data_IF_771103380092
#
_entry.id   IF_771103380092
#
_cell.length_a   1.000
_cell.length_b   1.000
_cell.length_c   1.000
_cell.angle_alpha   90.00
_cell.angle_beta   90.00
_cell.angle_gamma   90.00
#
_symmetry.space_group_name_H-M   'P 1'
#
loop_
_entity.id
_entity.type
_entity.pdbx_description
1 polymer ?
#
# COMPACT_ATOMS: atom_id res chain seq x y z
N UNK A 1 76.73 -21.11 9.22
CA UNK A 1 75.20 -21.26 9.88
C UNK A 1 75.40 -19.75 10.70
N UNK A 2 74.55 -19.42 9.54
CA UNK A 2 73.89 -18.21 9.93
C UNK A 2 72.62 -18.16 10.65
N UNK A 3 72.01 -17.73 11.77
CA UNK A 3 70.53 -17.77 12.77
C UNK A 3 69.63 -16.69 11.71
N UNK A 4 68.60 -17.41 11.36
CA UNK A 4 67.32 -16.35 10.98
C UNK A 4 67.00 -15.64 12.20
N UNK A 5 66.81 -14.41 11.91
CA UNK A 5 65.74 -13.69 12.21
C UNK A 5 65.52 -12.27 11.62
N UNK A 6 64.95 -12.17 10.87
CA UNK A 6 63.97 -11.62 10.07
C UNK A 6 63.02 -11.98 9.70
N UNK A 7 61.29 -12.75 10.26
CA UNK A 7 60.14 -12.50 9.78
C UNK A 7 59.08 -11.94 10.28
N UNK A 8 59.28 -10.69 10.85
CA UNK A 8 58.01 -10.16 11.59
C UNK A 8 57.81 -8.76 10.76
N UNK A 9 56.66 -8.92 9.63
CA UNK A 9 56.64 -7.54 9.31
C UNK A 9 55.02 -7.93 8.44
N UNK A 10 54.05 -7.14 9.27
CA UNK A 10 53.23 -6.24 8.82
C UNK A 10 52.42 -6.67 7.79
N UNK A 11 51.21 -7.73 8.44
CA UNK A 11 50.34 -7.97 7.94
C UNK A 11 48.95 -6.85 7.92
N UNK A 12 49.44 -5.88 6.89
CA UNK A 12 48.25 -4.58 6.63
C UNK A 12 46.64 -5.11 6.69
N UNK A 13 45.96 -5.40 7.74
CA UNK A 13 44.89 -5.05 7.58
C UNK A 13 44.26 -4.55 6.24
N UNK A 14 43.98 -4.81 5.52
CA UNK A 14 43.54 -4.21 4.32
C UNK A 14 41.75 -3.74 4.17
N UNK A 15 41.76 -2.53 5.27
CA UNK A 15 40.42 -1.95 5.44
C UNK A 15 40.35 -1.81 4.07
N UNK A 16 39.40 -2.88 3.26
CA UNK A 16 38.28 -2.64 2.25
C UNK A 16 37.02 -1.38 2.68
N UNK A 17 37.90 -0.51 2.16
CA UNK A 17 37.00 0.75 2.29
C UNK A 17 35.74 0.59 0.98
N UNK A 18 34.56 0.11 1.40
CA UNK A 18 33.49 -0.10 0.30
C UNK A 18 33.12 1.21 0.33
N UNK A 19 32.99 1.66 -0.86
CA UNK A 19 32.37 2.58 -1.73
C UNK A 19 30.79 2.71 -0.91
N UNK A 20 30.63 3.72 -0.51
CA UNK A 20 29.30 3.79 0.09
C UNK A 20 28.26 4.27 -1.41
N UNK A 21 27.12 3.42 -1.54
CA UNK A 21 26.04 3.43 -2.46
C UNK A 21 25.26 4.18 -2.34
N UNK A 22 24.97 5.37 -2.84
CA UNK A 22 23.84 6.44 -2.60
C UNK A 22 22.98 6.46 -3.82
N UNK A 23 21.92 5.67 -3.90
CA UNK A 23 20.91 6.66 -4.87
C UNK A 23 19.41 7.02 -4.73
N UNK A 24 19.21 8.25 -5.77
CA UNK A 24 18.41 9.28 -4.96
C UNK A 24 16.89 9.12 -5.80
N UNK A 25 15.43 9.02 -5.26
CA UNK A 25 14.77 9.26 -6.07
C UNK A 25 13.83 9.79 -5.57
N UNK A 26 13.17 10.75 -6.98
CA UNK A 26 12.16 11.79 -6.96
C UNK A 26 10.83 11.11 -7.03
N UNK A 27 9.54 10.98 -6.41
CA UNK A 27 8.54 10.63 -6.67
C UNK A 27 7.42 12.00 -6.92
N UNK A 28 6.89 12.23 -7.69
CA UNK A 28 5.97 12.89 -8.50
C UNK A 28 6.85 14.22 -8.54
N UNK A 29 7.87 14.89 -8.27
CA UNK A 29 8.41 15.90 -8.02
C UNK A 29 8.71 16.19 -6.46
N UNK A 30 7.92 15.87 -5.27
CA UNK A 30 7.59 16.42 -4.24
C UNK A 30 8.12 15.50 -3.39
N UNK A 31 8.28 13.97 -3.27
CA UNK A 31 8.55 13.27 -1.84
C UNK A 31 10.22 12.53 -2.64
N UNK A 32 11.24 13.09 -1.99
CA UNK A 32 12.76 12.75 -2.23
C UNK A 32 12.93 11.38 -1.15
N UNK A 33 13.44 10.18 -1.94
CA UNK A 33 13.55 9.44 -1.01
C UNK A 33 14.97 9.10 -1.66
N UNK A 34 15.77 8.57 -0.51
CA UNK A 34 17.42 8.38 -1.04
C UNK A 34 17.51 6.53 -0.21
N UNK A 35 18.22 6.13 -1.08
CA UNK A 35 18.73 4.68 -0.36
C UNK A 35 20.24 4.61 -0.47
N UNK A 36 20.79 3.91 0.68
CA UNK A 36 22.17 4.13 0.97
C UNK A 36 22.60 2.85 1.33
N UNK A 37 23.67 2.17 1.14
CA UNK A 37 24.01 0.79 0.75
C UNK A 37 22.85 -0.04 0.32
N UNK A 38 22.20 0.05 -0.12
CA UNK A 38 20.84 -0.85 -0.07
C UNK A 38 21.17 -1.71 -1.41
N UNK A 39 20.65 -2.95 -0.74
CA UNK A 39 20.73 -4.28 -2.44
C UNK A 39 20.19 -3.69 -3.47
N UNK A 40 21.81 -4.05 -4.69
CA UNK A 40 20.66 -3.20 -6.10
C UNK A 40 19.53 -4.10 -6.72
N UNK A 41 19.48 -5.19 -6.38
CA UNK A 41 17.96 -5.81 -6.87
C UNK A 41 16.50 -5.19 -5.66
N UNK A 42 16.98 -4.53 -5.15
CA UNK A 42 16.13 -3.57 -3.99
C UNK A 42 15.57 -2.55 -5.15
N UNK A 43 16.91 -1.54 -5.42
CA UNK A 43 16.79 -0.39 -5.98
C UNK A 43 16.42 -0.42 -7.75
N UNK A 44 16.98 -1.75 -7.93
CA UNK A 44 16.32 -1.94 -9.62
C UNK A 44 14.75 -2.02 -9.40
N UNK A 45 13.93 -3.03 -8.67
CA UNK A 45 12.60 -2.98 -8.44
C UNK A 45 12.00 -1.75 -8.18
N UNK A 46 12.24 -1.15 -6.76
CA UNK A 46 11.93 0.15 -6.90
C UNK A 46 11.56 1.05 -8.13
N UNK A 47 12.93 1.11 -8.59
CA UNK A 47 12.74 2.22 -9.86
C UNK A 47 11.85 1.93 -10.90
N UNK A 48 11.54 0.37 -11.21
CA UNK A 48 10.88 -0.07 -12.48
C UNK A 48 9.83 -0.34 -11.92
N UNK A 49 9.34 -0.48 -10.64
CA UNK A 49 8.19 0.16 -10.17
C UNK A 49 7.75 1.43 -10.34
N UNK A 50 8.19 2.25 -9.56
CA UNK A 50 8.33 3.56 -9.93
C UNK A 50 8.32 4.76 -10.96
N UNK A 51 8.89 4.18 -11.85
CA UNK A 51 9.88 4.88 -13.05
C UNK A 51 8.85 5.86 -14.01
N UNK A 52 6.99 5.21 -13.64
CA UNK A 52 6.23 6.08 -14.57
C UNK A 52 6.18 7.56 -13.51
N UNK A 53 6.66 7.78 -12.06
CA UNK A 53 6.13 8.81 -11.39
C UNK A 53 7.80 9.61 -10.81
N UNK A 54 8.85 8.80 -11.09
CA UNK A 54 10.33 9.58 -10.72
C UNK A 54 10.36 10.58 -11.83
N UNK A 55 10.60 11.77 -10.84
CA UNK A 55 11.36 12.96 -11.80
C UNK A 55 12.67 12.92 -11.11
N UNK A 56 13.62 13.86 -12.14
CA UNK A 56 14.81 14.85 -11.38
C UNK A 56 14.89 14.85 -9.99
N UNK A 57 15.83 13.89 -8.93
CA UNK A 57 16.31 14.97 -7.12
C UNK A 57 16.68 15.88 -7.51
N UNK A 58 15.90 16.77 -6.92
CA UNK A 58 15.95 18.02 -6.14
C UNK A 58 15.94 18.57 -4.92
N UNK A 59 16.97 19.07 -4.64
CA UNK A 59 17.38 18.75 -2.99
C UNK A 59 17.79 17.86 -2.10
N UNK A 60 17.93 17.64 -0.70
CA UNK A 60 17.84 16.74 0.59
C UNK A 60 16.70 15.79 0.16
N UNK A 61 17.10 14.68 0.98
CA UNK A 61 15.91 13.63 0.98
C UNK A 61 15.17 14.00 2.09
N UNK A 62 13.85 13.32 1.49
CA UNK A 62 12.79 13.53 2.49
C UNK A 62 12.37 12.17 3.05
N UNK A 63 13.11 11.00 2.99
CA UNK A 63 13.38 9.29 3.19
C UNK A 63 14.44 9.25 3.25
N UNK A 64 15.15 8.61 3.91
CA UNK A 64 16.85 7.76 4.01
C UNK A 64 16.17 6.66 4.27
N UNK A 65 16.60 5.49 3.45
CA UNK A 65 16.59 4.20 4.11
C UNK A 65 18.05 4.19 3.52
N UNK A 66 18.69 3.46 4.72
CA UNK A 66 20.49 2.67 4.96
C UNK A 66 19.97 1.44 5.22
N UNK A 67 21.06 1.11 4.26
CA UNK A 67 20.98 -0.33 5.19
C UNK A 67 22.53 -1.26 5.90
N UNK A 68 22.00 -1.19 7.14
CA UNK A 68 23.37 -1.61 7.66
C UNK A 68 23.18 -2.36 8.76
N UNK A 69 24.73 -3.13 9.15
CA UNK A 69 24.80 -4.01 10.10
C UNK A 69 23.86 -3.72 11.72
N UNK A 70 22.91 -4.13 12.18
CA UNK A 70 22.24 -3.73 13.07
C UNK A 70 22.58 -4.71 14.51
N UNK A 71 23.37 -3.71 15.29
CA UNK A 71 24.35 -4.58 16.59
C UNK A 71 23.43 -3.82 17.69
N UNK A 72 22.03 -4.14 17.72
CA UNK A 72 21.11 -3.84 18.99
C UNK A 72 21.99 -3.69 20.48
N UNK A 73 21.46 -3.12 21.59
CA UNK A 73 21.63 -3.30 22.97
C UNK A 73 20.68 -4.42 23.65
N UNK A 74 21.07 -5.06 24.79
CA UNK A 74 19.56 -5.62 24.98
C UNK A 74 18.57 -4.84 24.87
N UNK A 75 17.46 -5.62 24.09
CA UNK A 75 16.47 -5.77 24.03
C UNK A 75 15.42 -5.63 24.90
N UNK A 76 14.55 -4.80 25.03
CA UNK A 76 13.27 -5.00 26.15
C UNK A 76 11.87 -4.85 24.85
N UNK A 77 11.09 -5.82 25.14
CA UNK A 77 10.25 -6.38 23.55
C UNK A 77 9.00 -5.28 24.37
N UNK A 78 8.65 -4.38 23.23
CA UNK A 78 7.12 -3.58 23.06
C UNK A 78 6.11 -4.18 23.25
N UNK A 79 6.48 -5.57 22.23
CA UNK A 79 5.50 -6.44 21.79
C UNK A 79 6.42 -7.53 21.16
N UNK A 80 5.42 -8.83 21.34
CA UNK A 80 6.14 -9.78 21.34
C UNK A 80 6.09 -10.37 20.12
N UNK A 81 7.71 -10.81 19.59
CA UNK A 81 7.52 -10.65 18.08
C UNK A 81 6.91 -9.65 17.43
N UNK A 82 6.76 -8.54 17.48
CA UNK A 82 7.03 -7.45 16.10
C UNK A 82 7.90 -5.79 16.71
N UNK A 83 8.21 -5.44 18.11
CA UNK A 83 8.48 -4.55 18.47
C UNK A 83 9.65 -4.94 19.77
N UNK A 84 10.67 -4.19 19.29
CA UNK A 84 11.33 -3.99 20.64
C UNK A 84 11.92 -2.37 21.01
N UNK A 85 12.31 -2.03 22.34
CA UNK A 85 13.21 -1.27 21.89
C UNK A 85 15.11 -1.59 22.77
N UNK A 86 16.04 -1.06 22.69
CA UNK A 86 17.52 -0.56 23.70
C UNK A 86 17.26 0.31 24.62
N UNK A 87 16.44 1.22 24.79
CA UNK A 87 16.10 2.19 25.40
C UNK A 87 16.75 4.15 24.39
N UNK A 88 16.85 3.33 23.72
CA UNK A 88 17.44 4.86 22.85
C UNK A 88 16.71 4.79 21.51
N UNK A 89 16.46 3.41 21.05
CA UNK A 89 16.13 3.06 19.80
C UNK A 89 14.72 1.96 19.60
N UNK A 90 14.08 2.45 18.84
CA UNK A 90 13.18 1.65 18.80
C UNK A 90 12.70 0.68 17.52
N UNK A 91 13.07 -0.76 17.85
CA UNK A 91 13.24 -1.50 16.49
C UNK A 91 12.31 -2.74 16.04
N UNK A 92 11.82 -2.47 14.91
CA UNK A 92 10.83 -3.56 13.80
C UNK A 92 11.62 -5.15 14.21
N UNK A 93 10.68 -6.40 14.41
CA UNK A 93 11.31 -7.41 14.26
C UNK A 93 10.42 -8.29 13.46
N UNK A 94 11.23 -9.17 12.82
CA UNK A 94 10.53 -10.33 12.46
C UNK A 94 9.38 -10.90 12.92
N UNK A 95 8.27 -11.04 12.63
CA UNK A 95 7.25 -12.17 13.25
C UNK A 95 7.44 -13.44 13.21
N UNK A 96 8.28 -13.80 12.67
CA UNK A 96 8.86 -15.79 12.56
C UNK A 96 9.48 -15.81 13.63
N UNK A 97 10.90 -14.94 13.81
CA UNK A 97 12.21 -15.45 14.37
C UNK A 97 12.65 -14.63 15.18
N UNK A 98 11.70 -13.04 15.30
CA UNK A 98 12.14 -12.04 16.28
C UNK A 98 13.26 -11.55 16.00
N UNK A 99 14.00 -11.57 14.75
CA UNK A 99 15.28 -10.41 14.64
C UNK A 99 14.90 -9.15 13.89
N UNK A 100 15.79 -8.61 14.71
CA UNK A 100 15.65 -6.99 14.57
C UNK A 100 15.30 -6.77 12.92
N UNK A 101 14.89 -6.44 11.93
CA UNK A 101 14.84 -6.41 10.64
C UNK A 101 14.88 -4.91 10.35
N UNK A 102 14.86 -3.58 11.10
CA UNK A 102 14.72 -1.79 11.10
C UNK A 102 14.59 -1.46 12.28
N UNK A 103 15.12 -0.35 12.21
CA UNK A 103 15.24 1.10 13.31
C UNK A 103 14.53 2.02 12.77
N UNK A 104 13.39 1.99 13.18
CA UNK A 104 12.22 2.88 12.87
C UNK A 104 11.94 4.32 13.39
N UNK A 105 12.30 6.17 12.92
CA UNK A 105 12.37 6.89 13.66
C UNK A 105 10.77 7.11 14.24
N UNK A 106 10.21 6.74 14.81
CA UNK A 106 8.54 6.87 14.70
C UNK A 106 8.60 8.45 15.05
N UNK A 107 9.19 9.06 15.62
CA UNK A 107 9.43 10.70 15.76
C UNK A 107 9.24 11.53 14.97
N UNK A 108 9.92 10.84 13.90
CA UNK A 108 10.48 12.37 12.70
C UNK A 108 9.30 11.91 11.69
N UNK A 109 8.64 10.60 11.50
CA UNK A 109 7.67 10.33 10.39
C UNK A 109 6.76 11.64 9.73
N UNK A 110 6.95 11.11 8.68
CA UNK A 110 6.30 12.49 7.63
C UNK A 110 6.68 14.14 7.86
N UNK A 111 8.09 13.92 8.36
CA UNK A 111 9.27 14.87 8.45
C UNK A 111 10.41 14.27 7.39
N UNK A 112 11.52 14.99 7.56
CA UNK A 112 12.80 14.24 7.19
C UNK A 112 13.10 13.22 8.15
N UNK A 113 13.28 12.18 7.78
CA UNK A 113 13.53 10.33 8.90
C UNK A 113 14.62 9.47 7.77
N UNK A 114 15.24 9.03 8.99
CA UNK A 114 16.18 8.20 8.44
C UNK A 114 16.00 6.74 8.91
N UNK A 115 14.82 5.68 8.32
CA UNK A 115 14.88 4.59 8.46
C UNK A 115 16.13 3.23 8.72
N UNK A 116 16.83 2.87 9.41
CA UNK A 116 17.86 2.22 9.33
C UNK A 116 17.42 0.32 9.01
N UNK A 117 17.72 -0.38 7.96
CA UNK A 117 17.14 -1.96 7.70
C UNK A 117 18.24 -2.46 8.04
N UNK A 118 17.94 -3.55 8.58
CA UNK A 118 19.05 -4.71 8.76
C UNK A 118 19.52 -4.59 7.23
N UNK A 119 20.77 -5.41 6.86
CA UNK A 119 21.34 -5.94 5.68
C UNK A 119 20.75 -7.39 5.17
N UNK A 120 20.44 -7.71 4.19
CA UNK A 120 19.70 -8.60 3.54
C UNK A 120 18.25 -8.66 3.68
N UNK A 121 17.93 -7.69 4.55
CA UNK A 121 16.20 -7.85 3.91
C UNK A 121 15.41 -7.81 2.68
N UNK A 122 14.44 -8.44 2.24
CA UNK A 122 13.83 -7.98 0.98
C UNK A 122 13.41 -7.16 0.41
N UNK A 123 12.84 -6.50 1.36
CA UNK A 123 11.55 -5.55 1.69
C UNK A 123 11.95 -4.62 2.51
N UNK A 124 11.80 -3.23 2.64
CA UNK A 124 11.75 -1.78 3.56
C UNK A 124 10.66 -2.21 4.24
N UNK A 125 10.41 -2.37 5.59
CA UNK A 125 8.86 -2.19 5.91
C UNK A 125 8.43 -0.65 6.13
N UNK A 126 7.01 -0.54 6.06
CA UNK A 126 6.19 0.52 6.03
C UNK A 126 6.86 1.60 4.95
N UNK A 127 7.19 1.25 4.13
CA UNK A 127 8.01 1.86 2.95
C UNK A 127 7.23 3.08 2.31
N UNK A 128 5.98 2.54 2.26
CA UNK A 128 4.60 3.06 1.54
C UNK A 128 3.92 3.80 2.51
N UNK A 129 3.70 4.05 3.82
CA UNK A 129 3.03 4.57 4.86
C UNK A 129 4.02 5.77 4.62
N UNK A 130 5.36 4.99 4.94
CA UNK A 130 5.89 6.45 5.61
C UNK A 130 6.33 7.50 4.32
N UNK A 131 6.03 7.16 3.19
CA UNK A 131 6.02 7.74 1.35
C UNK A 131 4.67 8.70 1.51
N UNK A 132 3.45 7.74 1.98
CA UNK A 132 2.60 8.77 2.25
C UNK A 132 2.33 9.78 3.40
N UNK A 133 3.08 9.50 4.10
CA UNK A 133 2.86 10.06 5.63
C UNK A 133 3.84 11.56 4.74
N UNK A 134 5.31 11.22 4.21
CA UNK A 134 5.98 12.60 3.75
C UNK A 134 5.17 13.23 2.78
N UNK A 135 4.42 13.03 1.44
CA UNK A 135 3.16 13.50 0.67
C UNK A 135 2.37 14.12 2.33
N UNK A 136 1.66 13.67 3.24
CA UNK A 136 0.84 14.37 4.51
C UNK A 136 1.43 15.87 4.72
N UNK A 137 2.86 15.55 4.92
CA UNK A 137 3.80 16.52 5.97
C UNK A 137 4.00 17.82 4.80
N UNK A 138 3.88 17.61 3.48
CA UNK A 138 4.12 18.46 2.81
C UNK A 138 2.69 19.35 2.63
N UNK A 139 1.75 18.54 3.23
CA UNK A 139 0.43 19.73 2.87
C UNK A 139 -0.55 18.88 1.69
N UNK A 140 -0.28 17.83 1.20
CA UNK A 140 -0.70 16.66 -0.01
C UNK A 140 -1.69 16.14 0.75
N UNK A 141 -2.71 15.86 0.17
CA UNK A 141 -3.89 14.95 1.01
C UNK A 141 -4.04 13.36 0.36
N UNK A 142 -3.13 12.35 0.76
CA UNK A 142 -3.23 11.04 0.88
C UNK A 142 -4.86 10.54 0.78
N UNK A 143 -5.26 9.46 0.29
CA UNK A 143 -6.72 8.92 0.12
C UNK A 143 -6.42 7.63 -0.09
N UNK A 144 -7.15 6.41 0.72
CA UNK A 144 -6.98 5.65 0.76
C UNK A 144 -7.66 4.75 -0.80
N UNK A 145 -7.78 5.08 -1.96
CA UNK A 145 -8.42 4.75 -2.77
C UNK A 145 -7.69 4.71 -4.67
N UNK A 146 -8.77 4.70 -5.47
CA UNK A 146 -8.12 4.46 -6.67
C UNK A 146 -8.45 5.42 -7.86
N UNK A 147 -7.54 5.88 -8.60
CA UNK A 147 -7.67 6.94 -9.72
C UNK A 147 -7.84 6.30 -10.78
N UNK A 148 -8.61 7.03 -12.06
CA UNK A 148 -8.52 6.65 -13.55
C UNK A 148 -9.31 7.80 -14.14
N UNK A 149 -8.66 7.92 -15.41
CA UNK A 149 -9.00 9.30 -16.58
C UNK A 149 -10.61 8.21 -17.42
N UNK A 150 -11.09 8.49 -17.24
CA UNK A 150 -12.15 8.04 -18.79
C UNK A 150 -13.14 9.14 -19.87
N UNK A 151 -12.75 9.22 -20.74
CA UNK A 151 -13.14 9.97 -21.45
C UNK A 151 -12.33 12.11 -21.87
N UNK A 152 -11.74 11.85 -20.80
CA UNK A 152 -11.05 12.94 -20.65
C UNK A 152 -11.01 13.29 -19.40
N UNK A 153 -12.31 12.83 -18.45
CA UNK A 153 -12.77 13.33 -17.11
C UNK A 153 -11.78 11.96 -16.34
N UNK A 154 -10.82 12.71 -15.11
CA UNK A 154 -10.03 12.21 -14.17
C UNK A 154 -11.54 11.98 -12.89
N UNK A 155 -11.02 10.73 -12.62
CA UNK A 155 -11.97 9.83 -11.31
C UNK A 155 -11.52 9.53 -10.10
N UNK A 156 -11.65 9.81 -8.95
CA UNK A 156 -11.64 9.19 -7.89
C UNK A 156 -12.60 8.51 -7.10
N UNK A 157 -11.85 7.00 -7.18
CA UNK A 157 -13.13 5.97 -6.34
C UNK A 157 -12.43 5.87 -4.83
N UNK A 158 -13.27 6.26 -3.94
CA UNK A 158 -12.53 6.46 -3.00
C UNK A 158 -13.83 5.57 -2.05
N UNK A 159 -13.32 5.07 -0.67
CA UNK A 159 -14.61 4.50 0.37
C UNK A 159 -13.84 3.82 1.11
N UNK A 160 -14.40 2.76 2.34
CA UNK A 160 -13.75 2.13 3.52
C UNK A 160 -13.25 0.62 2.54
N UNK A 161 -12.21 -0.12 2.73
CA UNK A 161 -11.66 -1.35 2.63
C UNK A 161 -12.52 -2.37 1.75
N UNK A 162 -12.53 -2.98 0.93
CA UNK A 162 -13.05 -4.05 0.35
C UNK A 162 -14.53 -3.10 -0.30
N UNK A 163 -14.81 -1.93 -0.33
CA UNK A 163 -15.68 -1.04 -0.47
C UNK A 163 -16.00 -1.06 -1.91
N UNK A 164 -15.51 -1.51 -2.85
CA UNK A 164 -15.96 -1.87 -4.24
C UNK A 164 -14.55 -0.84 -5.39
N UNK A 165 -13.90 -0.40 -4.97
CA UNK A 165 -12.65 0.58 -5.09
C UNK A 165 -12.05 0.39 -6.58
N UNK A 166 -11.13 -0.79 -6.33
CA UNK A 166 -10.57 -1.58 -7.23
C UNK A 166 -11.72 -2.18 -8.63
N UNK A 167 -13.23 -3.22 -7.67
CA UNK A 167 -13.60 -2.87 -8.57
C UNK A 167 -14.35 -1.84 -9.71
N UNK A 168 -14.72 -0.73 -9.32
CA UNK A 168 -15.06 0.43 -10.50
C UNK A 168 -13.80 0.99 -11.41
N UNK A 169 -12.02 0.96 -10.31
CA UNK A 169 -11.10 1.00 -11.21
C UNK A 169 -10.71 -0.37 -12.35
N UNK A 170 -11.13 -1.44 -11.86
CA UNK A 170 -11.28 -2.66 -13.15
C UNK A 170 -12.35 -2.32 -13.94
N UNK A 171 -13.64 -1.81 -13.68
CA UNK A 171 -14.60 -1.86 -14.46
C UNK A 171 -14.32 -0.54 -15.55
N UNK A 172 -13.93 0.52 -15.23
CA UNK A 172 -13.36 1.41 -16.20
C UNK A 172 -12.59 1.00 -17.29
N UNK A 173 -11.32 0.38 -16.18
CA UNK A 173 -10.47 -0.24 -17.45
C UNK A 173 -10.74 -1.22 -18.50
N UNK A 174 -12.18 -1.80 -18.15
CA UNK A 174 -12.35 -2.78 -19.24
C UNK A 174 -13.29 -1.81 -20.28
N UNK A 175 -13.65 -0.64 -20.05
CA UNK A 175 -14.17 0.30 -20.64
C UNK A 175 -12.99 1.56 -21.28
N UNK A 176 -11.86 1.46 -21.47
CA UNK A 176 -10.92 1.69 -21.90
C UNK A 176 -10.19 3.27 -21.27
N UNK A 177 -10.82 3.06 -19.62
CA UNK A 177 -10.24 4.25 -18.73
C UNK A 177 -8.43 4.31 -19.01
N UNK A 178 -7.83 5.10 -18.40
CA UNK A 178 -6.39 5.33 -18.17
C UNK A 178 -6.14 4.99 -16.84
N UNK A 179 -5.32 4.34 -16.07
CA UNK A 179 -4.75 4.08 -15.20
C UNK A 179 -3.79 5.35 -14.28
N UNK A 180 -4.61 5.69 -13.46
CA UNK A 180 -3.79 6.70 -12.54
C UNK A 180 -2.95 6.22 -10.97
N UNK A 181 -3.97 5.46 -10.32
CA UNK A 181 -3.29 4.94 -9.10
C UNK A 181 -4.70 3.81 -8.80
N UNK A 182 -3.92 2.98 -7.68
CA UNK A 182 -4.99 2.12 -6.55
C UNK A 182 -4.18 1.96 -5.22
N UNK A 183 -4.88 1.76 -4.23
CA UNK A 183 -4.89 1.68 -3.02
C UNK A 183 -4.35 2.72 -2.35
N UNK A 184 -3.53 3.42 -3.01
CA UNK A 184 -3.21 4.58 -2.64
C UNK A 184 -3.14 6.09 -3.61
N UNK A 185 -3.91 6.85 -3.50
CA UNK A 185 -3.61 7.88 -4.32
C UNK A 185 -3.69 9.30 -3.62
N UNK A 186 -2.72 10.19 -4.30
CA UNK A 186 -2.56 11.34 -3.20
C UNK A 186 -3.21 12.39 -3.98
N UNK A 187 -4.28 13.45 -3.26
CA UNK A 187 -4.56 14.86 -4.17
C UNK A 187 -3.80 16.20 -3.74
N UNK A 188 -2.82 17.02 -4.88
CA UNK A 188 -1.97 17.78 -4.66
C UNK A 188 -3.00 19.10 -3.59
N UNK A 189 -2.46 19.63 -3.55
CA UNK A 189 -2.72 20.72 -2.44
C UNK A 189 -3.27 21.72 -3.29
N UNK A 190 -3.54 22.06 -4.88
CA UNK A 190 -4.57 22.36 -5.27
C UNK A 190 -5.99 22.06 -5.68
N UNK A 191 -5.85 20.62 -4.99
CA UNK A 191 -7.09 19.84 -5.03
C UNK A 191 -7.80 19.76 -6.44
N UNK A 192 -7.22 19.85 -7.62
CA UNK A 192 -7.35 19.98 -8.85
C UNK A 192 -6.51 18.72 -9.55
N UNK A 193 -4.98 18.37 -8.79
CA UNK A 193 -4.53 17.39 -9.02
C UNK A 193 -4.42 16.20 -8.27
N UNK A 194 -4.90 14.58 -9.25
CA UNK A 194 -4.80 13.45 -7.90
C UNK A 194 -2.86 13.32 -9.07
N UNK A 195 -2.26 12.32 -7.73
CA UNK A 195 -1.13 11.99 -7.93
C UNK A 195 -1.28 9.98 -7.44
N UNK A 196 -1.26 9.27 -8.54
CA UNK A 196 -1.40 7.80 -8.15
C UNK A 196 0.44 7.34 -8.32
N UNK A 197 0.11 6.23 -6.72
CA UNK A 197 1.52 5.45 -6.53
C UNK A 197 1.00 4.24 -7.65
N UNK A 198 2.22 3.81 -7.50
CA UNK A 198 2.47 2.57 -8.46
C UNK A 198 2.60 1.30 -8.20
N UNK A 199 1.23 1.50 -6.46
CA UNK A 199 1.48 0.00 -6.03
C UNK A 199 1.22 -1.12 -6.57
N UNK A 200 1.22 -2.31 -5.77
CA UNK A 200 0.67 -3.79 -6.18
C UNK A 200 -0.44 -3.67 -6.00
N UNK A 201 -1.15 -3.83 -7.29
CA UNK A 201 -2.88 -4.14 -7.04
C UNK A 201 -2.95 -5.44 -6.81
N UNK A 202 -4.02 -5.47 -5.88
CA UNK A 202 -4.10 -7.02 -5.46
C UNK A 202 -6.26 -7.49 -6.05
N UNK A 203 -6.44 -8.32 -7.09
CA UNK A 203 -7.11 -8.74 -7.58
C UNK A 203 -7.76 -9.64 -7.26
N UNK A 204 -8.79 -10.28 -6.95
CA UNK A 204 -9.60 -11.28 -6.06
C UNK A 204 -10.20 -12.49 -7.31
N UNK A 205 -10.19 -13.29 -7.61
CA UNK A 205 -10.42 -14.42 -7.91
C UNK A 205 -11.98 -13.80 -9.08
N UNK A 206 -12.82 -13.85 -8.30
CA UNK A 206 -14.44 -12.97 -8.67
C UNK A 206 -13.93 -11.67 -10.21
N UNK A 207 -13.44 -11.10 -9.33
CA UNK A 207 -12.67 -9.45 -10.45
C UNK A 207 -12.24 -10.35 -11.61
N UNK A 208 -11.22 -11.57 -11.31
CA UNK A 208 -10.92 -11.72 -12.66
C UNK A 208 -11.58 -12.49 -13.47
N UNK A 209 -12.65 -13.37 -13.09
CA UNK A 209 -13.58 -13.53 -13.93
C UNK A 209 -14.25 -12.74 -14.83
N UNK A 210 -14.58 -11.28 -14.36
CA UNK A 210 -15.29 -10.21 -15.18
C UNK A 210 -13.85 -9.84 -16.22
N UNK A 211 -12.72 -9.72 -16.24
CA UNK A 211 -11.60 -8.83 -16.84
C UNK A 211 -11.68 -9.60 -18.19
N UNK A 212 -12.12 -10.94 -18.51
CA UNK A 212 -12.32 -11.61 -19.76
C UNK A 212 -10.78 -11.62 -19.96
N UNK A 213 -10.81 -11.32 -21.69
CA UNK A 213 -9.57 -11.16 -22.41
C UNK A 213 -8.57 -10.41 -21.39
N UNK A 214 -8.81 -9.67 -20.77
CA UNK A 214 -7.58 -8.39 -20.10
C UNK A 214 -7.24 -9.08 -18.79
N UNK A 215 -7.98 -9.94 -18.71
CA UNK A 215 -7.06 -10.55 -17.22
C UNK A 215 -5.69 -11.18 -17.41
N UNK A 216 -4.99 -10.78 -16.74
CA UNK A 216 -3.51 -10.60 -17.03
C UNK A 216 -2.92 -12.31 -16.74
N UNK A 217 -1.83 -13.09 -17.07
CA UNK A 217 -1.44 -14.37 -17.29
C UNK A 217 -1.11 -14.04 -15.51
N UNK A 218 -2.04 -14.95 -15.11
CA UNK A 218 -2.14 -15.88 -13.56
C UNK A 218 -1.24 -17.02 -13.66
N UNK A 219 -0.23 -17.14 -13.25
CA UNK A 219 0.95 -17.87 -12.70
C UNK A 219 0.00 -19.65 -12.38
N UNK A 220 0.81 -20.52 -13.49
CA UNK A 220 -0.12 -21.47 -13.06
C UNK A 220 -0.59 -22.46 -11.85
N UNK A 221 0.28 -22.14 -10.84
CA UNK A 221 0.44 -22.69 -9.43
C UNK A 221 -0.92 -21.73 -8.30
N UNK A 222 -1.15 -20.43 -8.91
CA UNK A 222 -1.94 -19.61 -8.58
C UNK A 222 -3.57 -20.04 -8.88
N UNK A 223 -3.07 -20.39 -10.13
CA UNK A 223 -4.85 -21.31 -11.22
C UNK A 223 -4.82 -22.77 -10.31
N UNK A 224 -4.07 -23.69 -10.09
CA UNK A 224 -4.13 -24.29 -9.74
C UNK A 224 -4.72 -24.59 -7.92
N UNK A 225 -4.25 -23.76 -7.14
CA UNK A 225 -4.44 -23.17 -6.05
C UNK A 225 -6.19 -22.71 -5.91
N UNK A 226 -6.23 -21.66 -6.96
CA UNK A 226 -7.97 -21.58 -7.18
C UNK A 226 -8.96 -22.93 -7.52
N UNK A 227 -8.34 -23.66 -8.46
CA UNK A 227 -9.21 -25.23 -9.34
C UNK A 227 -8.96 -26.09 -7.52
N UNK A 228 -8.00 -26.28 -6.76
CA UNK A 228 -8.24 -26.77 -5.68
C UNK A 228 -9.40 -26.26 -4.71
N UNK A 229 -8.98 -25.29 -4.60
CA UNK A 229 -10.54 -24.58 -3.75
C UNK A 229 -11.82 -24.66 -4.31
N UNK A 230 -11.65 -24.58 -5.83
CA UNK A 230 -13.36 -24.83 -6.31
C UNK A 230 -13.63 -26.26 -5.64
N UNK A 231 -12.54 -27.14 -6.38
CA UNK A 231 -12.95 -28.58 -5.95
C UNK A 231 -13.35 -28.81 -4.55
N UNK A 232 -12.46 -28.40 -3.19
CA UNK A 232 -12.58 -28.30 -2.11
C UNK A 232 -13.75 -27.56 -1.54
N UNK A 233 -14.44 -26.78 -2.04
CA UNK A 233 -15.95 -25.82 -2.25
C UNK A 233 -17.26 -26.86 -2.90
N UNK A 234 -16.70 -27.53 -3.76
CA UNK A 234 -18.30 -28.48 -4.50
C UNK A 234 -18.06 -29.65 -3.30
N UNK A 235 -17.06 -30.61 -2.71
CA UNK A 235 -17.02 -30.98 -2.20
C UNK A 235 -17.43 -31.31 -0.81
N UNK A 236 -17.36 -29.74 -0.53
CA UNK A 236 -17.96 -29.32 0.88
C UNK A 236 -19.37 -29.31 0.36
N UNK A 237 -20.22 -28.94 -0.20
CA UNK A 237 -21.67 -28.85 -0.83
C UNK A 237 -22.27 -30.29 -1.26
N UNK A 238 -20.96 -31.25 -1.50
CA UNK A 238 -22.00 -32.53 -1.69
C UNK A 238 -21.91 -32.86 -0.34
N UNK A 239 -20.80 -33.64 0.07
CA UNK A 239 -20.45 -33.57 1.86
C UNK A 239 -21.98 -33.30 2.66
N UNK A 240 -22.06 -31.75 2.47
CA UNK A 240 -23.12 -31.16 3.37
C UNK A 240 -24.36 -32.03 2.85
N UNK A 241 -24.66 -32.52 1.80
CA UNK A 241 -26.01 -33.66 1.32
C UNK A 241 -26.28 -34.64 1.52
N UNK A 242 -25.18 -35.34 2.51
CA UNK A 242 -24.70 -36.61 2.65
C UNK A 242 -24.94 -36.60 4.73
N UNK A 243 -25.07 -38.06 5.11
CA UNK A 243 -25.06 -38.24 6.41
C UNK A 243 -24.02 -37.35 7.27
N UNK A 244 -22.99 -37.48 6.53
CA UNK A 244 -21.69 -36.78 6.84
C UNK A 244 -21.66 -35.46 7.74
N UNK A 245 -22.58 -34.82 7.19
CA UNK A 245 -22.92 -33.01 6.75
C UNK A 245 -22.88 -31.89 8.68
N UNK A 246 -23.22 -33.48 9.41
CA UNK A 246 -22.93 -33.26 10.94
C UNK A 246 -21.24 -32.95 11.60
N UNK A 247 -20.64 -34.11 10.69
CA UNK A 247 -18.88 -33.81 11.14
C UNK A 247 -18.65 -32.59 11.44
N UNK A 248 -17.87 -32.31 12.24
CA UNK A 248 -16.43 -31.03 12.66
C UNK A 248 -15.82 -30.69 11.53
N UNK A 249 -15.27 -32.06 10.72
CA UNK A 249 -14.23 -30.91 9.78
C UNK A 249 -15.13 -30.82 8.82
N UNK A 250 -16.03 -31.04 8.07
CA UNK A 250 -17.14 -30.62 7.05
C UNK A 250 -17.60 -29.42 7.81
N UNK A 251 -18.19 -28.80 9.04
CA UNK A 251 -18.05 -27.63 9.42
C UNK A 251 -16.86 -26.87 8.91
N UNK A 252 -15.82 -27.48 9.74
CA UNK A 252 -14.58 -26.18 9.25
C UNK A 252 -14.45 -25.95 7.79
N UNK A 253 -14.58 -27.05 6.78
CA UNK A 253 -14.41 -26.65 5.80
C UNK A 253 -15.27 -25.70 4.88
N UNK A 254 -16.50 -25.97 5.71
CA UNK A 254 -17.48 -24.99 4.82
C UNK A 254 -17.57 -23.07 5.43
N UNK A 255 -16.88 -22.87 6.91
CA UNK A 255 -16.66 -21.86 7.28
C UNK A 255 -15.12 -21.49 6.91
N UNK A 256 -14.30 -22.18 5.98
CA UNK A 256 -12.99 -21.64 6.28
C UNK A 256 -12.74 -21.44 4.52
N UNK A 257 -13.73 -22.12 3.68
CA UNK A 257 -13.17 -22.41 2.11
C UNK A 257 -13.69 -20.84 1.64
N UNK A 258 -14.88 -20.23 2.33
CA UNK A 258 -15.55 -19.06 1.48
C UNK A 258 -14.21 -17.78 2.22
N UNK A 259 -13.68 -17.95 3.66
CA UNK A 259 -12.94 -16.79 3.78
C UNK A 259 -11.78 -17.08 3.24
N UNK A 260 -10.89 -18.04 3.11
CA UNK A 260 -9.84 -18.54 2.29
C UNK A 260 -10.19 -17.75 0.70
N UNK A 261 -11.24 -17.84 -0.04
CA UNK A 261 -11.20 -17.16 -1.27
C UNK A 261 -11.89 -15.97 -1.21
N UNK A 262 -12.22 -15.36 -0.59
CA UNK A 262 -11.98 -14.41 0.34
C UNK A 262 -11.01 -13.20 0.50
N UNK A 263 -9.69 -14.16 0.45
CA UNK A 263 -8.45 -13.76 1.12
C UNK A 263 -7.46 -13.99 -0.29
N UNK A 264 -7.86 -14.80 -1.08
CA UNK A 264 -7.18 -15.24 -2.62
C UNK A 264 -7.19 -13.97 -3.20
N UNK A 265 -5.83 -13.22 -2.78
CA UNK A 265 -5.69 -12.27 -4.34
C UNK A 265 -4.68 -12.49 -5.23
N UNK A 266 -4.50 -11.95 -6.53
CA UNK A 266 -3.20 -12.44 -7.23
C UNK A 266 -3.00 -10.30 -6.94
N UNK A 267 -2.17 -10.36 -6.70
CA UNK A 267 -1.03 -9.30 -6.32
C UNK A 267 0.19 -9.24 -7.84
N UNK A 268 -0.04 -7.85 -8.29
CA UNK A 268 0.79 -7.73 -9.42
C UNK A 268 1.10 -6.02 -9.55
N UNK A 269 2.43 -5.78 -9.88
CA UNK A 269 2.47 -4.35 -10.39
C UNK A 269 1.70 -3.68 -11.65
N UNK A 270 1.04 -2.71 -11.71
CA UNK A 270 -0.03 -1.60 -12.76
C UNK A 270 0.41 -2.23 -13.99
N UNK A 271 1.99 -2.30 -14.11
CA UNK A 271 2.47 -2.88 -15.21
C UNK A 271 2.21 -3.99 -15.98
N UNK A 272 1.95 -4.73 -14.85
CA UNK A 272 2.13 -6.52 -15.36
C UNK A 272 -0.03 -6.08 -15.56
N UNK A 273 -0.63 -5.53 -15.67
CA UNK A 273 -2.27 -5.48 -15.61
C UNK A 273 -2.50 -4.25 -16.77
N UNK A 274 -1.83 -3.48 -16.93
CA UNK A 274 -2.39 -2.11 -17.78
C UNK A 274 -1.32 -2.23 -18.78
N UNK A 275 -0.05 -3.17 -18.82
CA UNK A 275 0.79 -2.74 -19.72
C UNK A 275 2.20 -1.19 -19.31
N UNK A 276 2.88 -1.52 -19.78
CA UNK A 276 4.33 -1.02 -19.74
C UNK A 276 4.05 0.89 -19.65
N UNK A 277 3.04 1.34 -20.53
CA UNK A 277 2.82 2.41 -21.07
C UNK A 277 1.67 3.28 -19.58
N UNK A 278 1.91 3.30 -18.09
CA UNK A 278 1.22 3.81 -17.65
C UNK A 278 1.66 5.43 -17.53
N UNK A 279 2.00 6.01 -18.02
CA UNK A 279 2.19 7.44 -18.43
C UNK A 279 2.73 8.16 -16.94
N UNK A 280 2.27 9.36 -16.73
CA UNK A 280 2.93 9.95 -15.79
C UNK A 280 2.27 9.41 -14.15
N UNK A 281 1.25 8.68 -14.50
CA UNK A 281 0.74 8.70 -13.09
C UNK A 281 -0.25 9.60 -12.68
N UNK A 282 -0.46 10.62 -13.40
CA UNK A 282 -1.19 12.20 -12.80
C UNK A 282 -2.50 11.98 -13.64
N UNK A 283 -3.33 12.71 -12.94
CA UNK A 283 -4.49 13.18 -13.60
C UNK A 283 -4.88 14.64 -12.86
N UNK A 284 -6.47 15.13 -13.14
CA UNK A 284 -7.23 15.87 -12.92
C UNK A 284 -8.08 15.01 -11.80
N UNK A 285 -8.94 15.64 -10.59
CA UNK A 285 -9.49 15.22 -9.92
C UNK A 285 -10.86 15.69 -10.19
N UNK A 286 -11.94 15.60 -11.08
CA UNK A 286 -13.29 16.38 -11.36
C UNK A 286 -14.39 15.30 -10.52
N UNK A 287 -14.20 14.09 -10.40
CA UNK A 287 -15.04 13.39 -9.72
C UNK A 287 -14.77 12.52 -8.86
N UNK A 288 -15.99 12.34 -7.50
CA UNK A 288 -15.50 11.45 -6.85
C UNK A 288 -16.85 10.54 -6.24
N UNK A 289 -16.15 9.38 -6.34
CA UNK A 289 -17.24 8.39 -5.71
C UNK A 289 -17.12 8.10 -4.44
N UNK A 290 -17.45 7.55 -3.46
CA UNK A 290 -17.11 7.27 -1.82
C UNK A 290 -18.19 5.96 -2.46
N UNK A 291 -17.44 4.48 -2.45
CA UNK A 291 -18.13 3.30 -2.43
C UNK A 291 -18.44 2.80 -1.16
N UNK A 292 -19.41 1.73 -1.31
CA UNK A 292 -19.68 0.76 -0.25
C UNK A 292 -20.48 -0.05 -0.52
N UNK A 293 -20.50 -1.28 -0.21
CA UNK A 293 -21.16 -2.66 -0.51
C UNK A 293 -22.42 -2.66 0.42
N UNK A 294 -23.30 -2.70 -0.06
CA UNK A 294 -24.76 -3.26 0.79
C UNK A 294 -25.51 -5.06 0.08
N UNK A 295 -26.21 -5.15 0.61
CA UNK A 295 -27.04 -6.60 0.28
C UNK A 295 -28.26 -6.36 -0.63
N UNK A 296 -28.64 -5.53 -1.13
CA UNK A 296 -29.53 -5.35 -2.05
C UNK A 296 -28.88 -5.74 -3.34
N UNK A 297 -29.24 -6.47 -4.27
CA UNK A 297 -29.06 -6.65 -5.93
C UNK A 297 -28.83 -5.30 -7.06
N UNK A 298 -29.37 -4.22 -6.47
CA UNK A 298 -28.95 -3.28 -7.50
C UNK A 298 -27.72 -2.26 -7.09
N UNK A 299 -27.43 -1.17 -8.02
CA UNK A 299 -26.42 -0.46 -7.70
C UNK A 299 -27.22 0.97 -7.66
N UNK A 300 -26.94 1.68 -6.88
CA UNK A 300 -27.53 2.80 -6.49
C UNK A 300 -26.27 4.28 -6.41
N UNK A 301 -26.55 4.91 -6.96
CA UNK A 301 -25.63 6.32 -7.58
C UNK A 301 -26.27 7.54 -6.68
N UNK A 302 -26.16 8.26 -5.91
CA UNK A 302 -26.77 8.99 -5.49
C UNK A 302 -25.62 10.43 -5.10
N UNK A 303 -26.17 11.78 -5.16
CA UNK A 303 -25.28 12.76 -5.21
C UNK A 303 -24.69 12.75 -3.41
N UNK A 304 -23.26 13.56 -2.90
CA UNK A 304 -23.45 12.84 -1.98
C UNK A 304 -22.87 14.19 -1.24
N UNK A 305 -22.43 14.74 0.22
CA UNK A 305 -22.37 16.07 0.48
C UNK A 305 -20.77 15.72 0.65
N UNK A 306 -19.74 16.65 0.15
CA UNK A 306 -18.25 16.41 0.02
C UNK A 306 -17.80 16.37 1.54
N UNK A 307 -18.35 17.36 2.72
CA UNK A 307 -17.98 17.42 3.84
C UNK A 307 -18.37 16.00 4.50
N UNK A 308 -19.33 15.09 4.52
CA UNK A 308 -19.64 13.84 4.81
C UNK A 308 -18.98 13.03 4.54
N UNK A 309 -18.39 13.20 3.14
CA UNK A 309 -17.60 12.04 2.37
C UNK A 309 -16.01 12.07 2.76
N UNK A 310 -15.45 13.17 3.07
CA UNK A 310 -14.27 13.97 3.74
C UNK A 310 -14.00 13.30 5.38
N UNK A 311 -15.20 12.98 5.94
CA UNK A 311 -15.26 12.51 7.44
C UNK A 311 -15.40 10.75 6.97
N UNK A 312 -15.89 10.74 6.58
CA UNK A 312 -16.10 8.80 6.56
C UNK A 312 -14.66 8.43 5.79
N UNK A 313 -13.80 9.63 4.86
CA UNK A 313 -12.24 9.16 4.27
C UNK A 313 -11.05 9.16 5.45
N UNK A 314 -11.69 10.31 6.47
CA UNK A 314 -10.84 9.85 7.31
C UNK A 314 -10.37 8.61 8.17
N UNK A 315 -12.07 8.30 8.66
CA UNK A 315 -12.07 6.88 9.32
C UNK A 315 -11.31 5.77 8.62
N UNK A 316 -11.91 5.79 7.16
CA UNK A 316 -11.10 4.77 6.14
C UNK A 316 -9.50 5.12 6.05
N UNK A 317 -8.57 5.97 5.74
CA UNK A 317 -7.47 6.34 6.20
C UNK A 317 -6.54 6.09 7.34
N UNK A 318 -7.42 6.18 8.50
CA UNK A 318 -6.87 5.73 10.14
C UNK A 318 -6.98 3.92 9.68
N UNK A 319 -8.01 3.51 9.25
CA UNK A 319 -8.44 1.98 9.35
C UNK A 319 -6.68 1.63 8.64
N UNK A 320 -6.44 2.13 7.02
CA UNK A 320 -4.83 1.71 6.44
C UNK A 320 -3.80 2.22 7.05
N UNK A 321 -3.80 3.26 7.94
CA UNK A 321 -2.70 3.60 9.12
C UNK A 321 -2.75 2.71 10.20
N UNK A 322 -3.77 1.95 10.65
CA UNK A 322 -3.60 1.20 11.71
C UNK A 322 -2.63 0.25 12.23
N UNK A 323 -1.79 -0.40 11.67
CA UNK A 323 -0.35 -1.14 11.81
C UNK A 323 0.91 -0.20 12.27
N UNK A 324 0.51 1.10 11.40
CA UNK A 324 1.65 2.32 11.95
C UNK A 324 1.35 2.67 13.21
N UNK A 325 -0.36 3.08 13.70
CA UNK A 325 -0.09 3.99 14.74
C UNK A 325 -0.18 2.69 15.76
N UNK A 326 -0.47 1.30 15.78
CA UNK A 326 -0.24 -0.02 16.56
C UNK A 326 1.47 0.44 16.83
N UNK A 327 2.34 0.83 16.07
CA UNK A 327 3.88 1.05 16.50
C UNK A 327 4.00 2.29 17.12
N UNK A 328 3.17 3.25 16.62
CA UNK A 328 3.09 4.53 17.47
C UNK A 328 2.71 4.46 19.21
N UNK A 329 1.82 3.59 19.42
CA UNK A 329 1.55 3.30 20.82
C UNK A 329 2.19 2.57 21.47
N UNK A 330 3.27 1.73 20.69
CA UNK A 330 4.16 1.02 20.86
C UNK A 330 5.78 2.03 21.23
N UNK A 331 5.89 2.95 20.02
CA UNK A 331 6.91 3.67 20.77
C UNK A 331 6.41 4.56 21.55
N UNK A 332 5.46 5.25 21.77
CA UNK A 332 5.33 6.08 23.19
C UNK A 332 4.84 5.47 24.35
N UNK A 333 4.78 4.20 24.24
CA UNK A 333 5.03 3.43 25.74
C UNK A 333 6.52 3.14 26.05
N UNK A 334 7.26 3.12 25.04
CA UNK A 334 8.55 2.60 25.45
C UNK A 334 9.52 3.94 25.78
N UNK A 335 8.84 5.18 25.25
CA UNK A 335 9.13 6.51 25.34
C UNK A 335 8.71 7.26 25.81
N UNK A 336 8.03 7.25 26.87
CA UNK A 336 6.75 8.17 27.71
C UNK A 336 6.91 10.07 27.08
N UNK A 337 8.00 10.50 27.03
CA UNK A 337 8.12 12.02 26.80
C UNK A 337 8.54 11.88 25.11
N UNK A 338 8.74 10.91 24.64
CA UNK A 338 8.73 11.10 22.88
C UNK A 338 7.55 10.82 22.50
N UNK A 339 7.11 12.46 21.31
CA UNK A 339 6.26 11.98 20.42
C UNK A 339 6.21 12.57 18.95
N UNK A 340 5.32 12.30 18.18
CA UNK A 340 5.43 12.63 16.99
C UNK A 340 4.44 13.71 16.80
N UNK A 341 4.49 15.19 16.14
CA UNK A 341 3.65 16.19 16.17
C UNK A 341 2.48 15.85 15.24
N UNK A 342 2.77 15.06 13.64
CA UNK A 342 2.50 14.96 12.88
C UNK A 342 1.32 13.46 13.27
N UNK A 343 1.66 12.45 13.89
CA UNK A 343 1.11 11.69 14.28
C UNK A 343 -0.14 11.65 15.46
N UNK A 344 0.13 12.96 16.30
CA UNK A 344 -0.59 13.38 17.16
C UNK A 344 -1.45 14.02 16.62
N UNK A 345 -1.40 14.57 15.68
CA UNK A 345 -2.67 15.82 15.24
C UNK A 345 -2.96 15.26 13.53
N UNK A 346 -2.19 13.57 13.22
CA UNK A 346 -2.77 13.16 12.03
C UNK A 346 -4.23 12.84 11.76
N UNK A 347 -5.39 12.64 12.00
CA UNK A 347 -7.11 13.18 12.29
C UNK A 347 -6.86 14.61 12.06
N UNK A 348 -6.41 15.20 12.54
CA UNK A 348 -6.99 16.66 12.73
C UNK A 348 -6.44 17.43 11.33
N UNK A 349 -5.33 16.63 11.26
CA UNK A 349 -4.69 17.54 9.83
C UNK A 349 -5.32 16.90 8.49
N UNK A 350 -5.61 15.80 8.33
CA UNK A 350 -6.45 15.15 7.79
C UNK A 350 -8.01 15.40 7.22
N UNK A 351 -8.43 15.85 8.01
CA UNK A 351 -10.38 16.29 8.23
C UNK A 351 -10.36 17.62 7.51
N UNK A 352 -8.73 18.30 8.21
CA UNK A 352 -8.70 19.81 7.72
C UNK A 352 -9.03 19.36 6.06
N UNK A 353 -7.51 19.35 5.26
CA UNK A 353 -7.06 18.94 4.30
C UNK A 353 -8.14 18.08 3.42
N UNK A 354 -8.59 16.90 3.59
CA UNK A 354 -10.05 16.53 2.96
C UNK A 354 -11.02 17.86 2.97
N UNK A 355 -11.79 17.96 3.67
CA UNK A 355 -12.50 19.02 4.13
C UNK A 355 -12.03 20.57 2.97
N UNK A 356 -11.15 20.79 3.00
CA UNK A 356 -10.60 21.92 1.68
C UNK A 356 -10.24 21.06 0.17
N UNK A 357 -9.80 20.05 0.53
CA UNK A 357 -10.34 19.71 -0.98
C UNK A 357 -11.26 18.84 -1.72
N UNK A 358 -11.96 18.31 -1.04
CA UNK A 358 -13.27 18.32 -1.56
C UNK A 358 -14.50 19.26 -1.82
N UNK A 359 -13.98 20.20 -1.29
CA UNK A 359 -14.79 21.66 -1.69
C UNK A 359 -15.41 22.15 -2.47
N UNK A 360 -16.90 22.11 -2.51
CA UNK A 360 -17.20 22.23 -4.24
C UNK A 360 -17.22 21.22 -5.41
N UNK A 361 -16.63 20.00 -4.88
CA UNK A 361 -16.35 18.97 -6.18
C UNK A 361 -17.66 17.88 -6.05
N UNK A 362 -17.68 17.61 -7.38
CA UNK A 362 -18.53 16.46 -7.63
C UNK A 362 -18.47 15.28 -6.52
N UNK A 363 -19.20 15.28 -5.52
CA UNK A 363 -18.87 13.98 -4.59
C UNK A 363 -20.52 12.93 -5.24
N UNK A 364 -20.07 11.69 -5.34
CA UNK A 364 -21.22 10.85 -5.38
C UNK A 364 -21.28 9.78 -4.03
N UNK A 365 -22.33 8.71 -3.60
CA UNK A 365 -22.10 7.79 -3.59
C UNK A 365 -22.64 6.64 -4.14
N UNK A 366 -21.58 5.49 -4.36
CA UNK A 366 -22.22 4.32 -4.94
C UNK A 366 -22.58 3.07 -3.88
N UNK A 367 -23.87 3.07 -3.57
CA UNK A 367 -23.77 1.34 -2.90
C UNK A 367 -24.11 0.47 -4.16
N UNK A 368 -23.41 -0.58 -3.92
CA UNK A 368 -23.11 -1.93 -4.82
C UNK A 368 -23.39 -2.92 -4.05
N UNK A 369 -23.93 -4.37 -4.70
CA UNK A 369 -23.33 -5.35 -3.97
C UNK A 369 -22.23 -5.87 -4.04
N UNK A 370 -21.92 -6.76 -3.03
CA UNK A 370 -20.84 -7.18 -2.67
C UNK A 370 -20.10 -8.59 -3.77
N UNK A 371 -19.01 -8.00 -5.05
CA UNK A 371 -19.10 -9.09 -5.42
C UNK A 371 -19.83 -9.35 -6.87
N UNK A 372 -20.50 -7.98 -7.14
CA UNK A 372 -21.42 -7.91 -8.23
C UNK A 372 -20.88 -7.69 -9.68
N UNK A 373 -21.52 -8.00 -10.92
CA UNK A 373 -20.76 -7.51 -12.22
C UNK A 373 -20.11 -5.92 -12.17
N UNK A 374 -18.93 -6.52 -12.42
CA UNK A 374 -18.52 -5.13 -13.71
C UNK A 374 -18.55 -4.35 -13.95
N UNK A 375 -19.58 -4.50 -15.67
CA UNK A 375 -19.85 -3.61 -16.29
C UNK A 375 -20.92 -3.18 -15.59
N UNK A 376 -22.07 -4.26 -14.96
CA UNK A 376 -23.15 -3.12 -14.38
C UNK A 376 -22.61 -2.19 -13.26
N UNK A 377 -21.36 -1.98 -12.60
CA UNK A 377 -20.84 -1.09 -11.83
C UNK A 377 -20.59 0.09 -12.77
N UNK A 378 -19.98 0.35 -14.17
CA UNK A 378 -19.35 1.18 -14.85
C UNK A 378 -20.67 1.80 -15.71
N UNK A 379 -21.56 0.83 -15.65
CA UNK A 379 -22.88 1.66 -16.52
C UNK A 379 -23.69 2.44 -15.74
N UNK A 380 -23.62 2.04 -13.86
CA UNK A 380 -24.04 2.79 -13.08
C UNK A 380 -23.45 4.48 -12.88
N UNK A 381 -21.69 4.04 -12.66
CA UNK A 381 -21.32 5.24 -12.62
C UNK A 381 -20.45 6.08 -14.16
N UNK A 382 -20.95 5.58 -15.05
CA UNK A 382 -20.53 6.44 -16.03
C UNK A 382 -21.11 7.68 -16.16
N UNK A 383 -22.73 7.36 -16.65
CA UNK A 383 -23.48 8.55 -16.67
C UNK A 383 -23.10 10.13 -15.34
N UNK A 384 -22.36 9.71 -14.65
CA UNK A 384 -22.41 10.79 -13.29
C UNK A 384 -20.50 11.34 -13.48
N UNK A 385 -19.63 10.52 -14.57
CA UNK A 385 -18.48 10.98 -14.83
C UNK A 385 -18.54 11.95 -15.74
N UNK A 386 -19.72 12.64 -16.46
CA UNK A 386 -19.92 13.80 -17.11
C UNK A 386 -19.96 15.17 -16.50
N UNK A 387 -19.33 16.00 -17.66
CA UNK A 387 -19.68 17.24 -17.02
C UNK A 387 -21.52 17.67 -16.53
N UNK A 388 -22.12 18.81 -15.83
CA UNK A 388 -23.44 19.10 -15.89
C UNK A 388 -23.91 20.01 -17.07
#
# INVERSE_FOLDING_TARGET
MATDDEAAAGQAVRVVLRATTVVDYNIHGVVAVRFVDAPVQLTERFERQWRPCLQVPAGGPDVTVRFADLAPSPLTHVGLRWAATDDEHYYLLDEVDATVTALIPIADLGSTCEIVCRRGVTSVPFLSEVLVLAFLGKGYVPLHGSAFVHEGVGVVAMGWPKGGKTGALLSFMAHGATYVGDEWVVLAPDADTVLGLPLPLGVSEWQLKHMGAHAPRVRPQKRLMFQALHLAGSLAVLLARGPLARSEPVKLLRKGIPALRRQLKVTQSPHRWFGDDLGSLTASAHRFFLLTSHDGDGILVQRHEAAQAARSMVSANEHEWRPLLDHYRGFTFAFPDSSSPLLENLTKRLENLLTAALAGKAVYRVLHPYGGPLDALFQAMEPHCRPE
#
